data_IF_579170514555
#
_entry.id   IF_579170514555
#
_cell.length_a   1.000
_cell.length_b   1.000
_cell.length_c   1.000
_cell.angle_alpha   90.00
_cell.angle_beta   90.00
_cell.angle_gamma   90.00
#
_symmetry.space_group_name_H-M   'P 1'
#
loop_
_entity.id
_entity.type
_entity.pdbx_description
1 polymer ?
#
# COMPACT_ATOMS: atom_id res chain seq x y z
N UNK A 1 -9.41 -7.65 7.47
CA UNK A 1 -7.74 -6.71 6.65
C UNK A 1 -8.04 -5.27 6.12
N UNK A 2 -9.84 -5.61 5.62
CA UNK A 2 -10.29 -4.75 4.75
C UNK A 2 -10.72 -3.35 5.87
N UNK A 3 -11.66 -3.92 6.56
CA UNK A 3 -11.56 -3.19 7.77
C UNK A 3 -11.18 -2.18 8.44
N UNK A 4 -9.91 -2.92 9.02
CA UNK A 4 -8.36 -2.26 9.13
C UNK A 4 -7.88 -1.43 8.60
N UNK A 5 -8.06 -1.86 6.91
CA UNK A 5 -7.29 -0.97 6.23
C UNK A 5 -8.01 0.60 5.99
N UNK A 6 -9.60 0.15 5.52
CA UNK A 6 -10.51 1.57 5.75
C UNK A 6 -9.92 2.29 6.76
N UNK A 7 -10.13 1.65 8.30
CA UNK A 7 -10.33 2.38 9.44
C UNK A 7 -9.08 3.25 9.71
N UNK A 8 -7.82 2.77 9.17
CA UNK A 8 -6.79 3.12 9.20
C UNK A 8 -6.10 4.51 7.86
N UNK A 9 -6.52 4.00 6.96
CA UNK A 9 -6.49 5.27 6.04
C UNK A 9 -7.41 6.74 6.59
N UNK A 10 -8.54 5.93 6.76
CA UNK A 10 -9.73 7.04 7.28
C UNK A 10 -9.80 7.85 8.46
N UNK A 11 -8.81 7.07 9.75
CA UNK A 11 -9.15 7.88 10.86
C UNK A 11 -9.90 7.34 11.75
N UNK A 12 -10.78 6.09 11.48
CA UNK A 12 -12.24 6.13 11.91
C UNK A 12 -12.09 4.39 13.28
N UNK A 13 -12.86 4.87 14.34
CA UNK A 13 -12.80 3.52 15.05
C UNK A 13 -11.89 3.22 15.97
N UNK A 14 -11.02 4.34 16.46
CA UNK A 14 -9.91 4.85 17.50
C UNK A 14 -8.93 4.01 16.60
N UNK A 15 -8.58 3.83 15.37
CA UNK A 15 -7.43 3.91 14.60
C UNK A 15 -6.90 5.35 14.41
N UNK A 16 -5.57 5.41 14.56
CA UNK A 16 -4.59 6.42 13.72
C UNK A 16 -5.10 6.41 12.54
N UNK A 17 -5.13 7.56 12.08
CA UNK A 17 -5.26 8.04 10.62
C UNK A 17 -3.59 7.84 10.14
N UNK A 18 -4.07 7.22 8.99
CA UNK A 18 -2.28 6.97 8.30
C UNK A 18 -2.43 7.20 6.93
N UNK A 19 -0.75 7.49 5.98
CA UNK A 19 -1.35 8.14 4.78
C UNK A 19 -1.13 5.99 3.97
N UNK A 20 -1.86 6.52 2.86
CA UNK A 20 -1.79 5.46 1.71
C UNK A 20 -0.39 4.01 2.31
N UNK A 21 0.55 4.75 1.90
CA UNK A 21 1.51 3.67 2.13
C UNK A 21 1.94 3.13 3.66
N UNK A 22 1.56 4.35 4.33
CA UNK A 22 1.84 3.62 6.01
C UNK A 22 1.13 2.56 6.02
N UNK A 23 -0.90 3.08 5.84
CA UNK A 23 -1.70 2.36 6.14
C UNK A 23 -1.22 0.58 5.51
N UNK A 24 -0.80 0.23 4.09
CA UNK A 24 0.42 -1.04 3.81
C UNK A 24 0.97 -1.32 4.75
N UNK A 25 2.08 -0.35 4.91
CA UNK A 25 2.98 -1.27 6.11
C UNK A 25 2.23 -1.43 7.25
N UNK A 26 1.33 -0.57 7.77
CA UNK A 26 0.86 -1.38 9.08
C UNK A 26 0.27 -2.64 8.77
N UNK A 27 -0.57 -2.50 7.94
CA UNK A 27 -1.39 -3.74 7.82
C UNK A 27 -0.47 -5.08 7.86
N UNK A 28 0.63 -5.21 7.54
CA UNK A 28 1.58 -6.33 7.39
C UNK A 28 2.61 -6.39 7.98
N UNK A 29 2.63 -5.46 9.64
CA UNK A 29 3.90 -5.20 10.22
C UNK A 29 3.98 -6.59 11.22
N UNK A 30 2.78 -7.19 11.51
CA UNK A 30 2.63 -8.91 12.12
C UNK A 30 3.17 -9.98 11.49
N UNK A 31 3.16 -9.49 10.49
CA UNK A 31 3.75 -10.61 9.42
C UNK A 31 4.71 -10.66 9.05
N UNK A 32 5.86 -9.61 8.80
CA UNK A 32 6.67 -9.32 8.23
C UNK A 32 8.16 -8.77 9.04
N UNK A 33 8.96 -9.55 9.65
CA UNK A 33 9.63 -9.02 10.68
C UNK A 33 10.43 -7.52 10.56
N UNK A 34 10.67 -7.50 9.31
CA UNK A 34 11.36 -6.12 8.57
C UNK A 34 10.53 -5.03 8.77
N UNK A 35 9.09 -5.18 9.24
CA UNK A 35 8.13 -4.39 9.14
C UNK A 35 8.15 -3.69 10.70
N UNK A 36 8.70 -2.69 10.91
CA UNK A 36 8.65 -1.55 12.46
C UNK A 36 7.47 -0.66 12.50
N UNK A 37 7.10 0.07 13.52
CA UNK A 37 7.01 1.35 13.81
C UNK A 37 7.96 2.40 13.08
N UNK A 38 9.31 1.84 12.94
CA UNK A 38 9.99 3.17 12.22
C UNK A 38 9.72 2.93 11.19
N UNK A 39 9.39 1.74 10.67
CA UNK A 39 9.44 1.29 8.95
C UNK A 39 7.84 2.18 8.56
N UNK A 40 7.31 2.17 9.21
CA UNK A 40 5.89 2.67 9.20
C UNK A 40 5.62 4.59 9.80
N UNK A 41 6.69 4.90 10.44
CA UNK A 41 7.22 6.12 10.49
C UNK A 41 8.12 6.63 9.09
N UNK A 42 8.61 6.09 8.77
CA UNK A 42 9.68 6.46 6.99
C UNK A 42 8.69 6.51 6.21
N UNK A 43 7.29 5.65 5.69
CA UNK A 43 6.45 5.35 4.98
C UNK A 43 5.77 6.71 5.00
N UNK A 44 5.60 7.77 5.97
CA UNK A 44 5.41 9.38 6.40
C UNK A 44 5.08 10.03 5.24
N UNK A 45 6.38 10.24 4.88
CA UNK A 45 6.75 10.97 3.75
C UNK A 45 5.96 10.54 2.23
N UNK A 46 5.36 9.29 2.30
CA UNK A 46 5.12 8.78 0.87
C UNK A 46 3.94 8.89 0.38
N UNK A 47 3.38 9.65 1.02
CA UNK A 47 1.52 9.91 1.22
C UNK A 47 1.52 11.09 -0.23
N UNK A 48 0.09 10.94 -0.93
CA UNK A 48 -0.13 11.67 -1.59
C UNK A 48 0.61 12.03 -2.94
N UNK A 49 1.56 11.40 -3.44
CA UNK A 49 2.35 11.21 -4.55
C UNK A 49 3.50 12.35 -4.01
N UNK A 50 4.34 11.38 -3.11
CA UNK A 50 5.59 11.87 -2.52
C UNK A 50 6.45 10.66 -2.57
N UNK A 51 6.35 9.78 -2.86
CA UNK A 51 6.79 7.91 -2.98
C UNK A 51 7.58 8.65 -4.03
N UNK A 52 8.89 8.02 -4.18
CA UNK A 52 9.97 8.31 -5.64
C UNK A 52 9.38 8.06 -6.78
N UNK A 53 9.78 8.85 -7.55
CA UNK A 53 9.19 9.57 -9.24
C UNK A 53 7.86 9.17 -9.44
N UNK A 54 7.05 10.36 -7.83
CA UNK A 54 5.51 10.85 -8.12
C UNK A 54 4.80 9.59 -7.66
N UNK A 55 5.17 8.37 -7.83
CA UNK A 55 4.36 6.96 -7.44
C UNK A 55 3.41 7.11 -6.81
N UNK A 56 2.35 6.05 -6.44
CA UNK A 56 1.50 6.15 -6.06
C UNK A 56 1.83 5.29 -4.78
N UNK A 57 1.48 5.88 -3.37
CA UNK A 57 1.85 5.03 -2.05
C UNK A 57 1.77 3.96 -1.92
N UNK A 58 0.55 3.42 -2.01
CA UNK A 58 0.05 2.05 -2.05
C UNK A 58 0.94 1.44 -2.74
N UNK A 59 1.46 1.25 -4.00
CA UNK A 59 2.27 0.72 -5.08
C UNK A 59 3.48 0.39 -4.35
N UNK A 60 3.98 1.71 -4.16
CA UNK A 60 5.59 1.97 -3.77
C UNK A 60 5.78 0.83 -2.49
N UNK A 61 4.94 0.73 -1.23
CA UNK A 61 4.99 0.06 -0.22
C UNK A 61 4.83 -1.28 -0.62
N UNK A 62 3.51 -2.15 -1.61
CA UNK A 62 3.81 -3.09 -2.01
C UNK A 62 4.94 -3.58 -2.43
N UNK A 63 5.86 -2.90 -3.41
CA UNK A 63 6.94 -3.59 -4.46
C UNK A 63 7.97 -3.27 -3.13
N UNK A 64 8.24 -2.20 -2.51
CA UNK A 64 8.69 -2.73 -0.62
C UNK A 64 9.04 -4.08 -0.04
N UNK A 65 7.60 -4.24 0.49
CA UNK A 65 7.46 -5.68 0.92
C UNK A 65 7.91 -7.02 0.20
N UNK A 66 7.49 -6.90 -1.29
CA UNK A 66 8.31 -8.25 -1.40
C UNK A 66 9.80 -8.03 -2.16
N UNK A 67 9.81 -6.82 -2.41
CA UNK A 67 11.68 -6.78 -2.82
C UNK A 67 12.47 -7.12 -1.09
N UNK A 68 11.91 -6.54 -0.15
CA UNK A 68 12.41 -7.08 1.19
C UNK A 68 12.66 -8.59 1.59
N UNK A 69 11.46 -9.26 0.38
CA UNK A 69 11.39 -11.32 0.80
C UNK A 69 12.56 -11.67 -0.55
N UNK A 70 13.25 -10.48 -1.45
CA UNK A 70 13.83 -10.89 -2.44
C UNK A 70 12.95 -11.62 -3.54
N UNK A 71 11.53 -11.45 -3.45
CA UNK A 71 10.31 -11.69 -4.33
C UNK A 71 10.12 -10.23 -5.76
N UNK A 72 11.63 -9.98 -6.41
CA UNK A 72 11.56 -9.34 -7.31
C UNK A 72 10.00 -9.14 -8.43
N UNK A 73 10.15 -11.08 -8.94
CA UNK A 73 9.05 -10.68 -9.50
C UNK A 73 7.18 -10.14 -9.19
N UNK A 74 7.32 -10.73 -7.83
CA UNK A 74 5.85 -10.28 -7.22
C UNK A 74 5.38 -8.72 -6.92
N UNK A 75 6.91 -8.21 -6.98
CA UNK A 75 7.07 -6.53 -6.94
C UNK A 75 6.55 -6.28 -8.46
N UNK A 76 7.36 -6.67 -9.45
CA UNK A 76 7.01 -6.56 -10.62
C UNK A 76 5.31 -6.76 -11.35
N UNK A 77 4.81 -8.15 -10.66
CA UNK A 77 3.28 -7.87 -10.59
C UNK A 77 2.60 -7.25 -9.44
N UNK A 78 2.76 -6.59 -8.39
CA UNK A 78 2.16 -5.68 -8.29
C UNK A 78 1.83 -4.13 -9.15
N UNK A 79 2.72 -3.94 -9.47
CA UNK A 79 3.02 -3.11 -10.32
C UNK A 79 1.77 -2.95 -11.95
N UNK A 80 1.69 -4.05 -12.49
CA UNK A 80 0.79 -4.99 -13.41
C UNK A 80 -1.19 -4.85 -12.96
N UNK A 81 -0.91 -5.66 -11.67
CA UNK A 81 -1.83 -5.93 -11.00
C UNK A 81 -2.57 -4.02 -10.55
N UNK A 82 -1.90 -2.94 -10.08
CA UNK A 82 -2.04 -1.95 -9.91
C UNK A 82 -2.57 -1.33 -11.28
N UNK A 83 -1.72 -1.64 -12.01
CA UNK A 83 -2.58 -0.64 -13.63
C UNK A 83 -3.69 -1.04 -14.15
N UNK A 84 -3.83 -2.32 -13.45
CA UNK A 84 -5.08 -3.57 -14.03
C UNK A 84 -6.13 -2.52 -13.65
N UNK A 85 -6.24 -2.43 -11.94
CA UNK A 85 -7.60 -1.75 -11.14
C UNK A 85 -7.52 -0.47 -11.28
N UNK A 86 -6.22 0.50 -11.27
CA UNK A 86 -6.48 1.72 -11.33
C UNK A 86 -6.35 2.85 -12.91
N UNK A 87 -5.77 1.99 -13.40
CA UNK A 87 -5.20 2.64 -14.46
C UNK A 87 -4.00 2.88 -14.71
N UNK A 88 -3.11 3.35 -13.68
CA UNK A 88 -1.88 4.01 -13.65
C UNK A 88 -1.13 3.83 -12.22
N UNK A 89 -0.26 3.68 -12.00
CA UNK A 89 0.77 3.86 -10.79
C UNK A 89 0.91 5.38 -10.27
N UNK A 90 0.87 6.28 -11.03
CA UNK A 90 0.74 7.68 -10.97
C UNK A 90 -0.19 8.40 -9.89
N UNK A 91 0.77 8.44 -8.89
CA UNK A 91 -0.62 8.94 -8.00
C UNK A 91 -1.60 10.55 -8.03
N UNK A 92 -1.01 11.55 -8.99
CA UNK A 92 -0.91 12.64 -9.01
C UNK A 92 -2.44 12.72 -10.07
N UNK A 93 -2.48 11.77 -11.04
CA UNK A 93 -3.36 10.99 -11.90
C UNK A 93 -5.08 10.48 -11.44
N UNK A 94 -4.33 9.75 -9.60
CA UNK A 94 -5.18 8.96 -9.57
C UNK A 94 -6.13 9.39 -8.69
N UNK A 95 -5.31 11.00 -8.20
CA UNK A 95 -6.54 11.49 -6.95
C UNK A 95 -7.59 12.64 -7.92
N UNK A 96 -7.64 13.02 -9.31
CA UNK A 96 -8.49 13.04 -10.14
C UNK A 96 -10.04 12.07 -9.61
N UNK A 97 -9.68 10.66 -8.82
CA UNK A 97 -10.85 10.18 -9.08
C UNK A 97 -11.10 10.02 -7.15
N UNK A 98 -10.67 10.75 -6.85
CA UNK A 98 -11.22 10.62 -5.03
C UNK A 98 -10.60 9.72 -3.78
N UNK A 99 -10.81 10.49 -3.05
CA UNK A 99 -10.55 9.31 -1.62
C UNK A 99 -11.05 8.36 -1.50
N UNK A 100 -12.97 7.42 -1.97
CA UNK A 100 -13.04 6.21 -2.13
C UNK A 100 -12.53 5.01 -3.09
N UNK A 101 -12.11 6.01 -4.38
CA UNK A 101 -11.10 5.10 -5.04
C UNK A 101 -9.97 4.66 -4.16
N UNK A 102 -8.86 5.57 -3.93
CA UNK A 102 -7.92 5.55 -3.29
C UNK A 102 -7.95 4.17 -2.38
N UNK A 103 -8.97 4.16 -1.60
CA UNK A 103 -9.62 3.45 -0.60
C UNK A 103 -9.75 2.08 -1.16
N UNK A 104 -10.36 1.74 -2.27
CA UNK A 104 -10.44 0.88 -3.11
C UNK A 104 -9.16 0.35 -3.50
N UNK A 105 -8.37 1.01 -4.10
CA UNK A 105 -7.12 0.83 -4.43
C UNK A 105 -6.49 0.01 -3.31
N UNK A 106 -6.49 0.19 -2.28
CA UNK A 106 -5.80 0.27 -1.08
C UNK A 106 -6.03 -1.40 -0.68
N UNK A 107 -7.19 -1.41 -0.42
CA UNK A 107 -7.92 -2.75 -0.17
C UNK A 107 -7.38 -3.94 -0.92
N UNK A 108 -7.73 -3.97 -2.23
CA UNK A 108 -7.43 -4.54 -3.39
C UNK A 108 -5.75 -4.90 -3.15
N UNK A 109 -5.26 -3.93 -3.46
CA UNK A 109 -3.44 -4.09 -3.46
C UNK A 109 -3.07 -4.75 -2.05
N UNK A 110 -3.85 -4.77 -0.77
CA UNK A 110 -3.33 -5.01 0.15
C UNK A 110 -3.68 -6.87 0.20
N UNK A 111 -5.12 -7.40 -0.46
CA UNK A 111 -5.53 -8.52 -0.73
C UNK A 111 -4.43 -9.13 -1.70
N UNK A 112 -4.24 -8.67 -2.71
CA UNK A 112 -3.40 -8.84 -3.26
C UNK A 112 -1.64 -9.41 -3.29
N UNK A 113 -1.42 -8.50 -1.79
CA UNK A 113 -0.29 -9.37 -1.40
C UNK A 113 -0.46 -10.05 -0.06
N UNK A 114 -1.48 -10.63 0.20
CA UNK A 114 -2.20 -11.30 1.51
C UNK A 114 -2.45 -13.00 0.64
N UNK A 115 -2.96 -13.13 -0.80
CA UNK A 115 -2.65 -13.83 -1.49
C UNK A 115 -1.47 -14.82 -1.85
N UNK A 116 -0.47 -13.73 -2.77
CA UNK A 116 0.99 -13.36 -2.60
C UNK A 116 1.67 -14.49 -1.65
N UNK A 117 1.48 -13.94 -0.60
CA UNK A 117 2.13 -14.61 0.38
C UNK A 117 1.74 -15.88 1.09
N UNK A 118 0.37 -16.26 0.76
CA UNK A 118 -0.15 -17.53 1.39
C UNK A 118 -0.11 -18.33 0.29
N UNK A 119 0.66 -18.56 -0.80
CA UNK A 119 0.96 -19.15 -1.75
C UNK A 119 2.62 -19.36 -2.31
N UNK A 120 3.26 -18.85 -0.86
CA UNK A 120 4.43 -19.48 -0.54
C UNK A 120 4.27 -20.47 0.68
#
# INVERSE_FOLDING_TARGET
MDEKARNHFLGKKGHKKLNCAQTIVELFKDRFDFLSDETVKKFKKMGYGKAPEGQCGIVYAAKYIFEKQGRIDDSRLTEKYFIKIAGTTNCKELKKKKIPFCTECLVQTARFIQEKHNSV
#
